data_IF_645831769279
#
_entry.id   IF_645831769279
#
_cell.length_a   1.000
_cell.length_b   1.000
_cell.length_c   1.000
_cell.angle_alpha   90.00
_cell.angle_beta   90.00
_cell.angle_gamma   90.00
#
_symmetry.space_group_name_H-M   'P 1'
#
loop_
_entity.id
_entity.type
_entity.pdbx_description
1 polymer ?
#
# COMPACT_ATOMS: atom_id res chain seq x y z
N UNK A 1 17.08 -29.97 10.72
CA UNK A 1 16.30 -28.56 10.35
C UNK A 1 16.05 -28.83 8.95
N UNK A 2 14.87 -29.21 8.35
CA UNK A 2 14.39 -29.26 7.40
C UNK A 2 14.21 -28.30 6.57
N UNK A 3 15.12 -27.81 5.19
CA UNK A 3 14.60 -27.05 4.67
C UNK A 3 13.00 -26.70 3.84
N UNK A 4 12.48 -25.96 4.32
CA UNK A 4 11.73 -25.82 3.75
C UNK A 4 11.62 -24.98 2.42
N UNK A 5 12.06 -25.58 1.56
CA UNK A 5 11.98 -24.90 0.23
C UNK A 5 10.44 -23.81 -0.09
N UNK A 6 10.87 -22.86 0.22
CA UNK A 6 9.75 -21.37 -0.08
C UNK A 6 9.54 -21.68 -1.65
N UNK A 7 8.04 -22.11 -1.84
CA UNK A 7 7.56 -22.31 -2.92
C UNK A 7 6.98 -20.93 -3.52
N UNK A 8 7.98 -20.92 -4.99
CA UNK A 8 7.94 -19.56 -5.63
C UNK A 8 6.31 -19.00 -5.72
N UNK A 9 6.39 -17.93 -5.44
CA UNK A 9 4.77 -17.00 -5.37
C UNK A 9 4.44 -17.09 -6.44
N UNK A 10 3.30 -17.57 -7.15
CA UNK A 10 2.38 -17.13 -8.27
C UNK A 10 2.20 -16.28 -8.62
N UNK A 11 2.87 -14.67 -8.41
CA UNK A 11 2.37 -13.40 -8.07
C UNK A 11 1.25 -13.56 -9.44
N UNK A 12 1.27 -13.81 -10.86
CA UNK A 12 0.05 -13.68 -11.79
C UNK A 12 -0.68 -14.19 -11.47
N UNK A 13 -1.31 -15.38 -10.57
CA UNK A 13 -2.37 -15.87 -10.25
C UNK A 13 -3.28 -15.29 -9.07
N UNK A 14 -1.85 -14.59 -7.79
CA UNK A 14 -2.63 -13.95 -6.60
C UNK A 14 -3.48 -12.79 -7.32
N UNK A 15 -2.32 -12.26 -8.04
CA UNK A 15 -2.78 -10.61 -8.80
C UNK A 15 -4.65 -10.80 -9.25
N UNK A 16 -4.36 -11.67 -10.13
CA UNK A 16 -5.90 -12.28 -10.80
C UNK A 16 -6.29 -12.43 -10.02
N UNK A 17 -7.02 -13.17 -8.87
CA UNK A 17 -7.86 -13.43 -7.90
C UNK A 17 -8.20 -12.08 -7.39
N UNK A 18 -7.04 -11.42 -6.86
CA UNK A 18 -7.01 -10.01 -5.92
C UNK A 18 -7.96 -8.88 -6.79
N UNK A 19 -7.75 -9.22 -8.02
CA UNK A 19 -8.30 -8.28 -8.85
C UNK A 19 -9.51 -8.44 -9.38
N UNK A 20 -10.35 -9.81 -9.91
CA UNK A 20 -11.98 -10.31 -9.40
C UNK A 20 -12.11 -10.39 -8.45
N UNK A 21 -12.15 -10.65 -7.05
CA UNK A 21 -12.38 -10.58 -5.97
C UNK A 21 -12.84 -9.05 -5.28
N UNK A 22 -11.98 -8.16 -5.72
CA UNK A 22 -12.02 -6.82 -5.50
C UNK A 22 -13.04 -5.66 -6.51
N UNK A 23 -12.84 -6.30 -7.38
CA UNK A 23 -12.65 -5.22 -8.91
C UNK A 23 -11.98 -4.16 -9.23
N UNK A 24 -10.85 -4.30 -8.90
CA UNK A 24 -9.22 -3.24 -8.75
C UNK A 24 -9.95 -2.64 -9.93
N UNK A 25 -9.27 -1.15 -10.11
CA UNK A 25 -9.27 0.03 -10.89
C UNK A 25 -8.00 0.00 -11.65
N UNK A 26 -6.96 -0.28 -10.36
CA UNK A 26 -5.73 -0.55 -10.43
C UNK A 26 -4.85 -1.51 -10.31
N UNK A 27 -3.66 -0.92 -10.99
CA UNK A 27 -2.86 -2.32 -10.97
C UNK A 27 -1.83 -2.75 -9.28
N UNK A 28 -2.63 -4.02 -8.69
CA UNK A 28 -1.73 -4.32 -7.66
C UNK A 28 -0.51 -4.40 -8.17
N UNK A 29 0.93 -3.68 -7.11
CA UNK A 29 1.69 -3.54 -7.23
C UNK A 29 2.73 -3.15 -5.98
N UNK A 30 4.35 -4.05 -6.26
CA UNK A 30 4.73 -4.12 -5.22
C UNK A 30 6.35 -3.07 -5.12
N UNK A 31 6.54 -2.98 -3.97
CA UNK A 31 7.66 -2.14 -3.65
C UNK A 31 8.90 -2.95 -2.71
N UNK A 32 9.96 -2.77 -3.85
CA UNK A 32 11.27 -3.06 -3.22
C UNK A 32 12.49 -2.24 -2.75
N UNK A 33 13.33 -2.10 -1.60
CA UNK A 33 14.15 -1.07 -1.50
C UNK A 33 15.49 -1.84 -1.53
N UNK A 34 16.32 -1.40 -2.14
CA UNK A 34 18.21 -1.89 -1.80
C UNK A 34 18.96 -1.24 -1.52
N UNK A 35 19.85 -1.86 -0.34
CA UNK A 35 21.00 -1.09 0.09
C UNK A 35 21.91 -0.31 -0.85
N UNK A 36 22.01 -1.61 -2.31
CA UNK A 36 23.36 -0.90 -3.15
C UNK A 36 21.98 -0.90 -3.98
N UNK A 37 22.51 0.49 -5.19
CA UNK A 37 21.76 0.52 -5.67
C UNK A 37 21.98 -0.60 -7.60
N UNK A 38 23.27 -1.39 -7.18
CA UNK A 38 23.55 -1.92 -8.72
C UNK A 38 23.02 -2.85 -7.90
N UNK A 39 22.07 -3.50 -7.33
CA UNK A 39 21.16 -4.85 -7.11
C UNK A 39 19.83 -4.51 -7.84
N UNK A 40 19.42 -3.08 -7.91
CA UNK A 40 18.24 -2.51 -8.28
C UNK A 40 18.64 -2.53 -9.73
N UNK A 41 19.88 -2.21 -10.33
CA UNK A 41 19.65 -2.15 -11.80
C UNK A 41 19.85 -3.67 -12.28
N UNK A 42 20.14 -4.55 -11.73
CA UNK A 42 20.10 -6.19 -11.98
C UNK A 42 18.59 -6.53 -12.05
N UNK A 43 17.64 -5.88 -12.33
CA UNK A 43 16.25 -6.37 -12.54
C UNK A 43 16.08 -6.19 -14.18
N UNK A 44 15.64 -6.85 -14.47
CA UNK A 44 15.83 -7.22 -16.05
C UNK A 44 14.80 -6.06 -16.72
N UNK A 45 14.79 -5.14 -17.43
CA UNK A 45 13.90 -4.52 -18.21
C UNK A 45 13.42 -3.02 -16.95
N UNK A 46 14.13 -3.00 -16.17
CA UNK A 46 14.05 -1.70 -15.40
C UNK A 46 14.06 -0.57 -15.93
N UNK A 47 12.63 0.45 -15.94
CA UNK A 47 12.78 1.66 -16.39
C UNK A 47 13.48 2.43 -15.44
N UNK A 48 14.13 3.80 -15.79
CA UNK A 48 14.91 4.76 -15.24
C UNK A 48 14.48 6.05 -15.26
N UNK A 49 13.80 6.86 -14.90
CA UNK A 49 13.49 8.08 -15.26
C UNK A 49 14.27 8.89 -15.60
N UNK A 50 13.92 9.64 -16.78
CA UNK A 50 15.03 10.40 -17.39
C UNK A 50 14.60 11.74 -16.99
N UNK A 51 13.49 12.24 -15.95
CA UNK A 51 13.66 13.67 -15.19
C UNK A 51 13.27 13.53 -14.01
N UNK A 52 13.50 14.56 -13.03
CA UNK A 52 13.07 14.08 -11.72
C UNK A 52 11.60 13.90 -11.34
N UNK A 53 11.33 13.10 -10.73
CA UNK A 53 10.14 13.08 -10.01
C UNK A 53 9.41 13.00 -8.86
N UNK A 54 8.21 12.59 -8.58
CA UNK A 54 7.89 12.72 -6.96
C UNK A 54 7.85 11.07 -6.92
N UNK A 55 8.31 10.50 -5.70
CA UNK A 55 7.72 8.85 -5.54
C UNK A 55 6.37 8.78 -5.34
N UNK A 56 5.22 9.76 -5.60
CA UNK A 56 4.02 9.31 -5.90
C UNK A 56 3.86 9.17 -7.24
N UNK A 57 4.63 9.81 -8.52
CA UNK A 57 4.85 9.45 -9.67
C UNK A 57 5.11 8.47 -10.20
N UNK A 58 5.95 7.60 -9.54
CA UNK A 58 6.56 6.53 -9.58
C UNK A 58 5.97 5.60 -9.25
N UNK A 59 4.72 5.48 -8.33
CA UNK A 59 3.74 4.87 -7.79
C UNK A 59 2.76 4.79 -8.67
N UNK A 60 2.36 6.13 -8.90
CA UNK A 60 1.22 6.30 -10.04
C UNK A 60 1.66 5.51 -11.64
N UNK A 61 2.81 5.61 -12.01
CA UNK A 61 3.95 4.61 -13.07
C UNK A 61 3.43 3.16 -13.08
N UNK A 62 3.57 2.72 -11.89
CA UNK A 62 3.17 1.04 -11.13
C UNK A 62 1.96 0.45 -11.56
N UNK A 63 1.60 1.68 -10.68
CA UNK A 63 -0.52 1.03 -10.33
C UNK A 63 -1.12 2.02 -11.87
N UNK A 64 -1.10 2.87 -12.15
CA UNK A 64 -1.72 3.14 -13.84
C UNK A 64 -1.09 2.83 -15.01
N UNK A 65 -0.07 2.45 -15.17
CA UNK A 65 0.80 2.41 -16.30
C UNK A 65 1.38 1.00 -16.15
N UNK A 66 1.26 0.19 -15.31
CA UNK A 66 1.85 -1.35 -15.09
C UNK A 66 3.47 -1.51 -15.23
N UNK A 67 4.00 0.17 -15.17
CA UNK A 67 5.47 0.03 -15.12
C UNK A 67 6.36 -0.10 -14.24
N UNK A 68 7.32 -1.31 -14.17
CA UNK A 68 8.43 -1.28 -13.29
C UNK A 68 9.64 -0.22 -13.53
N UNK A 69 9.49 0.37 -12.54
CA UNK A 69 10.51 1.46 -12.35
C UNK A 69 11.46 1.55 -11.25
N UNK A 70 12.76 1.86 -11.15
CA UNK A 70 13.87 2.20 -10.51
C UNK A 70 14.30 3.13 -10.44
N UNK A 71 14.23 4.09 -8.92
CA UNK A 71 15.12 5.01 -8.70
C UNK A 71 16.27 5.02 -7.50
N UNK A 72 16.89 6.49 -7.46
CA UNK A 72 17.79 6.75 -6.13
C UNK A 72 17.41 8.11 -5.84
N UNK A 73 17.86 8.21 -4.90
CA UNK A 73 17.46 9.75 -4.22
C UNK A 73 17.59 11.11 -4.90
N UNK A 74 18.42 10.56 -6.12
CA UNK A 74 18.97 11.73 -7.27
C UNK A 74 17.62 11.94 -7.92
N UNK A 75 16.65 11.20 -8.73
CA UNK A 75 15.64 10.75 -9.25
C UNK A 75 14.58 11.39 -8.62
N UNK A 76 14.38 11.93 -7.38
CA UNK A 76 13.51 12.49 -6.75
C UNK A 76 13.23 13.74 -6.31
N UNK A 77 12.56 14.45 -6.31
CA UNK A 77 12.22 15.57 -5.77
C UNK A 77 11.02 15.27 -4.35
N UNK A 78 11.29 16.10 -3.14
CA UNK A 78 10.39 15.93 -2.28
C UNK A 78 11.19 15.29 -0.75
N UNK A 79 11.59 15.48 -0.07
CA UNK A 79 11.92 14.57 1.46
C UNK A 79 11.37 14.08 1.90
N UNK A 80 9.57 14.22 1.85
CA UNK A 80 8.71 13.55 2.94
C UNK A 80 8.86 12.13 2.10
N UNK A 81 8.37 11.62 1.26
CA UNK A 81 8.00 10.11 0.85
C UNK A 81 9.38 9.57 1.11
N UNK A 82 10.63 10.05 0.56
CA UNK A 82 12.40 9.55 0.72
C UNK A 82 12.32 9.41 2.15
N UNK A 83 12.22 10.34 2.86
CA UNK A 83 12.37 9.75 4.81
C UNK A 83 11.67 8.43 4.95
N UNK A 84 10.30 9.01 4.42
CA UNK A 84 9.53 7.51 4.44
C UNK A 84 9.74 5.91 4.21
N UNK A 85 10.48 5.56 3.15
CA UNK A 85 11.26 4.45 3.12
C UNK A 85 12.82 5.20 3.35
N UNK A 86 13.45 5.96 3.79
CA UNK A 86 14.63 5.61 4.25
C UNK A 86 15.55 5.87 2.89
N UNK A 87 15.49 6.18 2.09
CA UNK A 87 15.75 6.46 0.98
C UNK A 87 17.18 8.13 0.80
N UNK A 88 18.09 7.52 0.83
CA UNK A 88 19.26 8.79 0.97
C UNK A 88 19.24 9.30 2.89
N UNK A 89 19.98 10.44 2.78
CA UNK A 89 19.20 10.94 3.83
C UNK A 89 18.67 11.86 3.43
N UNK A 90 17.38 11.93 4.49
CA UNK A 90 16.34 12.58 3.77
C UNK A 90 16.17 13.50 4.85
N UNK A 91 16.16 13.09 6.36
CA UNK A 91 15.97 13.78 7.30
C UNK A 91 16.84 14.99 8.38
N UNK A 92 17.07 15.68 7.50
CA UNK A 92 17.89 16.98 7.88
C UNK A 92 17.40 17.31 8.85
N UNK A 93 17.80 18.67 9.83
CA UNK A 93 17.41 19.36 10.90
C UNK A 93 16.03 20.51 10.45
N UNK A 94 16.66 20.86 9.26
CA UNK A 94 15.29 21.34 8.79
C UNK A 94 14.12 20.28 8.43
N UNK A 95 14.35 19.81 7.91
CA UNK A 95 13.26 18.72 7.45
C UNK A 95 12.54 18.17 9.11
N UNK A 96 13.42 17.83 9.79
CA UNK A 96 12.61 17.22 11.33
C UNK A 96 11.80 18.91 12.04
N UNK A 97 12.42 20.03 11.95
CA UNK A 97 11.63 20.94 12.22
C UNK A 97 10.35 21.29 11.54
N UNK A 98 9.69 20.66 10.77
CA UNK A 98 8.43 20.99 9.65
C UNK A 98 8.97 22.43 9.07
N UNK A 99 9.81 23.19 9.27
CA UNK A 99 9.83 24.42 8.46
C UNK A 99 9.32 24.47 7.24
N UNK A 100 9.86 23.32 6.28
CA UNK A 100 9.02 23.57 4.61
C UNK A 100 7.58 23.04 4.42
N UNK A 101 6.79 22.86 5.97
CA UNK A 101 5.47 22.26 5.54
C UNK A 101 4.88 23.49 6.49
N UNK A 102 5.57 24.52 7.26
CA UNK A 102 4.99 25.95 7.79
C UNK A 102 4.15 26.61 7.19
N UNK A 103 2.82 27.03 7.53
CA UNK A 103 1.95 28.36 6.31
C UNK A 103 1.59 27.64 5.40
N UNK A 104 1.66 26.04 4.99
CA UNK A 104 1.82 25.60 3.92
C UNK A 104 0.61 24.25 4.18
N UNK A 105 0.90 23.13 5.25
CA UNK A 105 -0.38 22.45 5.85
C UNK A 105 -0.44 22.74 7.20
N UNK A 106 0.77 23.09 8.26
CA UNK A 106 0.66 23.98 9.28
C UNK A 106 0.46 25.06 9.89
N UNK A 107 -0.49 25.82 10.34
CA UNK A 107 -0.35 27.17 10.92
C UNK A 107 1.33 27.72 11.74
N UNK A 108 1.71 26.32 12.11
CA UNK A 108 2.72 27.03 12.92
C UNK A 108 3.89 25.97 12.56
N UNK A 109 5.12 26.05 13.08
CA UNK A 109 6.23 25.25 13.41
C UNK A 109 6.03 23.94 14.17
N UNK A 110 5.51 24.27 15.54
CA UNK A 110 5.65 23.50 16.42
C UNK A 110 4.75 22.14 15.92
N UNK A 111 3.54 22.42 14.91
CA UNK A 111 2.87 21.53 14.62
C UNK A 111 3.44 20.78 13.27
N UNK A 112 4.15 21.86 12.92
CA UNK A 112 4.77 21.21 11.54
C UNK A 112 5.89 19.96 12.48
N UNK A 113 6.68 20.21 12.96
CA UNK A 113 7.62 19.52 13.95
C UNK A 113 6.89 18.61 14.43
N UNK A 114 6.08 18.27 14.70
CA UNK A 114 5.15 17.27 15.82
C UNK A 114 4.53 16.21 14.78
N UNK A 115 4.21 16.69 13.63
CA UNK A 115 3.61 15.98 12.37
C UNK A 115 5.34 15.27 11.93
N UNK A 116 6.18 15.48 11.96
CA UNK A 116 7.28 15.17 11.63
C UNK A 116 8.08 14.43 12.22
N UNK A 117 8.04 14.62 13.49
CA UNK A 117 8.11 13.47 14.71
C UNK A 117 7.45 12.31 15.04
N UNK A 118 6.02 12.53 14.56
CA UNK A 118 5.23 11.36 14.13
C UNK A 118 4.97 10.45 13.12
N UNK A 119 5.86 10.81 12.55
CA UNK A 119 5.58 9.74 10.92
C UNK A 119 6.43 8.53 11.16
N UNK A 120 5.91 7.63 10.96
CA UNK A 120 6.67 6.33 10.72
C UNK A 120 7.18 6.28 9.64
N UNK A 121 8.45 6.17 9.49
CA UNK A 121 9.54 5.68 9.02
C UNK A 121 10.44 4.52 8.94
N UNK A 122 11.15 4.30 8.13
CA UNK A 122 12.17 3.25 7.91
C UNK A 122 13.50 4.27 8.16
N UNK A 123 14.49 3.46 8.48
CA UNK A 123 15.31 4.12 9.16
C UNK A 123 16.16 5.07 8.26
N UNK A 124 16.74 6.39 8.73
CA UNK A 124 17.30 7.49 7.24
C UNK A 124 18.44 7.07 6.83
N UNK A 125 18.72 7.04 5.56
CA UNK A 125 19.66 6.69 4.94
C UNK A 125 20.41 5.11 4.68
N UNK A 126 19.14 4.57 4.72
CA UNK A 126 19.66 2.51 4.73
C UNK A 126 19.47 2.55 3.47
N UNK A 127 18.62 2.75 2.68
CA UNK A 127 18.51 2.64 1.20
C UNK A 127 19.16 3.51 -0.13
N UNK A 128 19.69 3.26 -0.90
CA UNK A 128 20.24 3.25 -1.94
C UNK A 128 19.12 3.85 -2.96
N UNK A 129 18.39 2.60 -3.72
CA UNK A 129 17.65 2.23 -3.93
C UNK A 129 16.05 1.61 -3.82
N UNK A 130 15.48 2.14 -5.11
CA UNK A 130 14.08 1.71 -4.60
C UNK A 130 13.41 1.53 -5.91
N UNK A 131 12.62 0.03 -6.07
CA UNK A 131 12.28 -0.54 -7.10
C UNK A 131 10.55 -0.21 -7.03
N UNK A 132 9.39 0.04 -7.92
CA UNK A 132 8.49 0.02 -7.86
C UNK A 132 7.87 -0.45 -9.08
N UNK A 133 7.10 -1.99 -9.11
CA UNK A 133 5.80 -2.18 -10.07
C UNK A 133 5.23 -3.28 -10.45
N UNK A 134 4.42 -3.71 -10.97
CA UNK A 134 3.23 -4.46 -10.74
C UNK A 134 3.73 -6.10 -10.22
N UNK A 135 3.11 -6.62 -9.44
CA UNK A 135 3.24 -7.93 -8.91
C UNK A 135 2.82 -8.64 -9.45
N UNK A 136 1.90 -8.55 -10.80
CA UNK A 136 1.77 -9.54 -11.88
C UNK A 136 3.09 -10.41 -12.36
N UNK A 137 4.04 -9.32 -12.77
CA UNK A 137 5.24 -9.41 -13.34
C UNK A 137 6.37 -10.44 -13.25
N UNK A 138 6.46 -10.79 -11.72
CA UNK A 138 6.97 -11.42 -10.57
C UNK A 138 8.84 -10.52 -10.81
N UNK A 139 8.59 -9.19 -11.39
CA UNK A 139 10.20 -8.99 -11.21
C UNK A 139 11.15 -8.27 -9.77
N UNK A 140 10.28 -8.30 -9.14
CA UNK A 140 10.89 -7.51 -7.52
C UNK A 140 10.44 -8.93 -6.89
N UNK A 141 10.52 -10.01 -6.99
CA UNK A 141 10.46 -11.19 -6.28
C UNK A 141 11.13 -11.30 -5.18
N UNK A 142 11.29 -11.31 -3.96
CA UNK A 142 9.75 -10.98 -3.15
C UNK A 142 9.86 -9.75 -3.13
N UNK A 143 8.57 -8.79 -3.49
CA UNK A 143 8.88 -7.53 -2.85
C UNK A 143 8.86 -7.56 -1.59
N UNK A 144 8.95 -5.98 -0.95
CA UNK A 144 9.25 -6.21 0.41
C UNK A 144 7.22 -5.62 0.76
N UNK A 145 7.35 -4.93 -0.15
CA UNK A 145 5.64 -4.92 0.70
C UNK A 145 5.01 -4.97 -0.94
N UNK A 146 3.46 -5.24 -0.74
CA UNK A 146 2.54 -5.57 -1.62
C UNK A 146 1.78 -4.16 -0.94
N UNK A 147 0.86 -3.57 -2.45
CA UNK A 147 0.15 -2.75 -2.74
C UNK A 147 -0.61 -2.84 -3.30
N UNK A 148 -2.03 -1.81 -2.97
CA UNK A 148 -2.72 -1.58 -4.16
C UNK A 148 -3.79 -0.81 -3.65
N UNK A 149 -4.68 -0.36 -4.61
CA UNK A 149 -5.78 1.01 -4.50
C UNK A 149 -7.46 0.38 -4.23
N UNK A 150 -8.00 0.45 -3.97
CA UNK A 150 -9.11 0.04 -3.87
C UNK A 150 -10.45 1.34 -3.30
N UNK A 151 -11.74 0.61 -3.56
CA UNK A 151 -12.60 1.81 -2.50
C UNK A 151 -13.01 1.34 -1.75
N UNK A 152 -13.50 2.18 -0.21
CA UNK A 152 -13.71 1.57 1.25
C UNK A 152 -14.25 0.15 1.10
N UNK A 153 -15.69 0.23 0.03
CA UNK A 153 -16.19 -0.96 0.26
C UNK A 153 -15.08 -2.23 -0.12
N UNK A 154 -15.07 -2.47 -1.07
CA UNK A 154 -13.47 -3.32 -1.13
C UNK A 154 -12.48 -3.70 0.00
N UNK A 155 -11.73 -2.40 0.12
CA UNK A 155 -11.47 -2.34 1.50
C UNK A 155 -11.95 -2.96 2.91
N UNK A 156 -12.88 -2.91 2.98
CA UNK A 156 -13.39 -3.42 4.33
C UNK A 156 -13.72 -5.16 3.92
N UNK A 157 -13.79 -5.19 2.60
CA UNK A 157 -14.21 -6.98 2.46
C UNK A 157 -12.96 -7.59 2.31
N UNK A 158 -11.26 -6.85 1.92
CA UNK A 158 -10.04 -7.04 2.33
C UNK A 158 -9.92 -7.31 3.14
N UNK A 159 -10.22 -6.81 4.53
CA UNK A 159 -9.60 -6.87 5.72
C UNK A 159 -10.76 -7.95 6.78
N UNK A 160 -11.70 -8.33 5.83
CA UNK A 160 -12.56 -9.16 6.46
C UNK A 160 -11.87 -10.66 5.69
N UNK A 161 -11.29 -10.46 5.06
CA UNK A 161 -10.84 -11.81 4.31
C UNK A 161 -9.43 -11.81 5.16
N UNK A 162 -8.05 -11.12 5.40
CA UNK A 162 -7.52 -10.77 6.45
C UNK A 162 -7.95 -11.60 8.01
N UNK A 163 -9.08 -11.14 8.27
CA UNK A 163 -9.52 -11.68 9.52
C UNK A 163 -10.11 -12.92 9.86
N UNK A 164 -10.39 -13.61 8.47
CA UNK A 164 -11.06 -14.83 8.24
C UNK A 164 -10.63 -15.88 9.28
N UNK A 165 -9.08 -16.06 9.09
CA UNK A 165 -8.46 -16.73 9.81
C UNK A 165 -7.57 -16.70 11.25
N UNK A 166 -7.91 -16.39 12.63
CA UNK A 166 -6.83 -15.87 12.79
C UNK A 166 -7.23 -14.56 13.50
N UNK A 167 -8.38 -13.98 13.77
CA UNK A 167 -8.68 -12.36 14.04
C UNK A 167 -7.53 -11.92 14.60
N UNK A 168 -7.93 -11.03 14.40
CA UNK A 168 -6.26 -9.55 14.71
C UNK A 168 -6.92 -8.26 14.47
N UNK A 169 -7.94 -7.46 15.20
CA UNK A 169 -8.13 -6.03 14.83
C UNK A 169 -7.33 -5.32 14.13
N UNK A 170 -7.75 -4.98 13.00
CA UNK A 170 -6.97 -3.87 12.27
C UNK A 170 -7.49 -2.60 12.51
N UNK A 171 -5.70 -2.34 13.06
CA UNK A 171 -6.14 -0.96 14.12
C UNK A 171 -5.07 -0.11 12.60
N UNK A 172 -5.31 1.42 12.19
CA UNK A 172 -4.36 2.20 11.50
C UNK A 172 -4.84 3.88 11.93
N UNK A 173 -3.96 4.47 11.62
CA UNK A 173 -4.22 5.87 11.73
C UNK A 173 -4.43 6.01 10.49
N UNK A 174 -4.48 7.67 10.72
CA UNK A 174 -5.25 8.94 9.55
C UNK A 174 -4.53 10.19 9.65
N UNK A 175 -3.64 10.36 8.48
CA UNK A 175 -3.06 11.89 8.73
C UNK A 175 -3.52 12.57 7.46
N UNK A 176 -3.33 14.21 7.81
CA UNK A 176 -4.08 14.39 6.21
C UNK A 176 -2.90 14.68 5.22
N UNK A 177 -1.77 14.78 5.48
CA UNK A 177 -0.56 15.16 4.89
C UNK A 177 0.33 13.68 5.28
N UNK A 178 1.55 13.77 3.86
CA UNK A 178 2.29 12.69 4.06
C UNK A 178 1.93 10.86 4.89
N UNK A 179 0.42 10.99 3.98
CA UNK A 179 -0.17 9.45 3.83
C UNK A 179 0.66 7.87 3.90
N UNK A 180 1.51 8.22 3.21
CA UNK A 180 2.87 7.43 2.92
C UNK A 180 3.58 6.75 4.03
N UNK A 181 3.43 7.48 4.95
CA UNK A 181 3.72 7.03 6.43
C UNK A 181 3.02 6.04 7.35
N UNK A 182 2.03 6.30 7.06
CA UNK A 182 0.50 5.43 7.71
C UNK A 182 0.62 4.11 6.71
N UNK A 183 1.09 4.62 5.46
CA UNK A 183 0.59 3.32 4.74
C UNK A 183 2.47 2.24 4.76
N UNK A 184 2.89 2.99 3.29
CA UNK A 184 4.70 2.80 3.08
C UNK A 184 4.99 2.35 4.17
N UNK A 185 5.35 3.73 4.81
CA UNK A 185 6.55 3.50 5.86
C UNK A 185 5.88 2.22 7.45
N UNK A 186 4.42 2.43 7.82
CA UNK A 186 4.61 1.69 8.34
C UNK A 186 4.19 -0.28 8.23
N UNK A 187 4.12 -0.52 6.73
CA UNK A 187 4.03 -1.65 6.32
C UNK A 187 5.47 -2.13 6.57
N UNK A 188 6.78 -1.36 5.97
CA UNK A 188 7.60 -1.66 5.73
C UNK A 188 8.12 -2.11 7.17
N UNK A 189 8.36 -0.67 8.21
CA UNK A 189 8.85 -0.75 9.31
C UNK A 189 8.36 -2.17 10.26
N UNK A 190 6.93 -2.29 10.39
CA UNK A 190 6.07 -2.89 11.34
C UNK A 190 6.04 -4.49 11.07
N UNK A 191 6.20 -4.74 9.21
CA UNK A 191 5.56 -5.74 8.60
C UNK A 191 3.92 -6.21 9.15
N UNK A 192 3.34 -4.94 9.30
CA UNK A 192 1.45 -5.20 8.75
C UNK A 192 0.90 -4.49 8.48
N UNK A 193 -0.06 -5.46 7.81
CA UNK A 193 -0.84 -4.52 7.05
C UNK A 193 -1.28 -3.98 7.37
N UNK A 194 -0.94 -2.11 6.30
CA UNK A 194 -1.91 -0.46 6.94
C UNK A 194 -2.45 -0.26 6.01
N UNK A 195 -3.24 0.72 6.51
CA UNK A 195 -4.27 1.41 5.76
C UNK A 195 -4.12 2.85 5.67
N UNK A 196 -4.14 3.78 4.39
CA UNK A 196 -4.17 4.92 4.45
C UNK A 196 -5.19 5.36 3.57
N UNK A 197 -5.51 6.97 3.42
CA UNK A 197 -6.49 8.01 2.67
C UNK A 197 -5.54 8.17 2.43
N UNK A 198 -4.84 8.10 0.77
CA UNK A 198 -3.91 8.97 0.24
C UNK A 198 -4.17 10.41 0.39
N UNK A 199 -2.78 10.89 0.50
CA UNK A 199 -2.69 12.44 0.72
C UNK A 199 -3.05 13.31 -0.77
N UNK A 200 -2.80 15.09 -0.64
CA UNK A 200 -2.46 15.66 -1.91
C UNK A 200 -1.67 14.94 -3.10
N UNK A 201 -0.57 14.60 -2.40
CA UNK A 201 0.82 13.95 -3.83
C UNK A 201 0.31 13.55 -3.76
N UNK A 202 -0.21 12.32 -3.79
CA UNK A 202 -0.39 10.83 -4.30
C UNK A 202 -1.73 10.84 -5.22
N UNK A 203 -2.40 12.21 -4.87
CA UNK A 203 -3.84 12.44 -5.55
C UNK A 203 -3.47 13.01 -7.37
N UNK A 204 -2.20 14.28 -6.88
CA UNK A 204 -2.59 15.29 -7.87
C UNK A 204 -0.97 14.35 -8.58
N UNK A 205 -0.02 13.68 -8.36
CA UNK A 205 0.92 13.26 -8.95
C UNK A 205 1.22 11.86 -9.10
N UNK A 206 0.30 11.36 -8.32
CA UNK A 206 0.40 9.55 -8.41
C UNK A 206 -0.96 8.93 -9.20
N UNK A 207 -2.25 9.97 -9.60
CA UNK A 207 -3.37 9.84 -10.29
C UNK A 207 -4.53 9.13 -9.76
N UNK A 208 -4.25 8.65 -7.86
CA UNK A 208 -5.12 8.36 -7.06
C UNK A 208 -6.32 8.63 -6.89
N UNK A 209 -7.43 8.17 -7.28
CA UNK A 209 -8.77 8.34 -7.50
C UNK A 209 -9.53 9.10 -5.67
N UNK A 210 -10.55 9.88 -5.59
CA UNK A 210 -11.01 10.81 -4.57
C UNK A 210 -11.36 9.29 -3.79
N UNK A 211 -12.19 8.58 -4.34
CA UNK A 211 -12.84 7.67 -4.10
C UNK A 211 -11.86 5.85 -3.47
N UNK A 212 -10.91 6.15 -3.82
CA UNK A 212 -9.74 5.11 -3.67
C UNK A 212 -9.24 5.52 -2.00
N UNK A 213 -8.44 4.06 -1.23
CA UNK A 213 -7.75 4.15 -0.31
C UNK A 213 -6.77 3.20 -0.94
N UNK A 214 -5.82 2.98 0.33
CA UNK A 214 -4.48 2.59 -0.64
C UNK A 214 -4.19 1.11 1.22
N UNK A 215 -4.04 0.05 0.69
CA UNK A 215 -3.46 -0.91 1.25
C UNK A 215 -1.99 -0.94 1.36
N UNK A 216 -1.62 -1.81 2.55
CA UNK A 216 0.07 -1.68 2.03
C UNK A 216 0.38 -2.80 3.16
N UNK A 217 0.83 -4.23 2.65
CA UNK A 217 0.56 -4.79 3.70
C UNK A 217 2.17 -6.04 3.19
N UNK A 218 2.71 -6.72 4.28
CA UNK A 218 3.81 -7.65 3.89
C UNK A 218 3.37 -8.85 2.49
N UNK A 219 4.32 -9.40 1.85
CA UNK A 219 3.64 -10.16 0.59
C UNK A 219 2.95 -11.53 0.98
N UNK A 220 3.20 -11.87 1.92
CA UNK A 220 3.26 -13.24 2.60
C UNK A 220 1.21 -13.24 3.40
N UNK A 221 1.13 -11.67 3.46
CA UNK A 221 -0.75 -11.67 4.22
C UNK A 221 -0.88 -11.98 2.67
N UNK A 222 -0.88 -11.27 1.60
CA UNK A 222 -1.85 -11.13 0.37
C UNK A 222 -2.48 -12.84 0.33
N UNK A 223 -2.14 -13.78 0.29
CA UNK A 223 -2.85 -15.09 0.10
C UNK A 223 -3.85 -15.26 0.99
N UNK A 224 -3.21 -15.08 2.30
CA UNK A 224 -4.19 -15.31 3.31
C UNK A 224 -5.44 -14.59 3.16
N UNK A 225 -5.32 -13.48 2.71
CA UNK A 225 -6.50 -12.51 2.88
C UNK A 225 -7.60 -12.71 1.32
N UNK A 226 -7.03 -13.88 0.30
CA UNK A 226 -7.75 -14.04 -0.43
C UNK A 226 -8.15 -15.10 -0.49
N UNK A 227 -7.76 -16.11 0.38
CA UNK A 227 -8.27 -18.00 1.12
C UNK A 227 -9.20 -17.01 1.75
N UNK A 228 -9.20 -16.36 2.79
CA UNK A 228 -10.45 -15.65 3.16
C UNK A 228 -11.60 -15.31 2.68
N UNK A 229 -11.42 -14.08 1.83
CA UNK A 229 -12.42 -13.65 0.79
C UNK A 229 -12.61 -14.64 0.12
N UNK A 230 -12.23 -15.66 -0.23
CA UNK A 230 -12.50 -16.98 -0.87
C UNK A 230 -14.13 -17.91 -0.15
N UNK A 231 -13.41 -17.78 1.05
CA UNK A 231 -14.10 -18.71 2.08
C UNK A 231 -15.84 -17.99 2.12
N UNK A 232 -15.96 -16.27 2.63
CA UNK A 232 -16.53 -15.41 3.09
C UNK A 232 -17.57 -15.40 1.41
N UNK A 233 -16.61 -15.32 0.79
CA UNK A 233 -17.81 -15.66 -1.07
C UNK A 233 -18.38 -17.09 -1.00
N UNK A 234 -17.80 -18.07 -0.54
CA UNK A 234 -18.85 -19.33 -0.63
C UNK A 234 -20.12 -18.86 0.57
N UNK A 235 -19.67 -18.28 1.59
CA UNK A 235 -20.88 -18.05 1.95
C UNK A 235 -21.82 -17.42 2.38
N UNK A 236 -21.66 -16.49 0.69
CA UNK A 236 -22.53 -15.65 0.70
C UNK A 236 -22.10 -13.95 0.52
N UNK A 237 -21.06 -13.91 1.62
CA UNK A 237 -20.98 -12.47 1.27
C UNK A 237 -19.91 -11.95 0.29
N UNK A 238 -19.60 -11.21 -1.05
CA UNK A 238 -19.32 -11.16 -1.90
C UNK A 238 -18.68 -9.57 -2.25
N UNK A 239 -18.24 -8.96 -3.07
CA UNK A 239 -17.63 -7.65 -3.05
C UNK A 239 -18.15 -7.77 -4.80
N UNK A 240 -19.18 -6.89 -5.56
CA UNK A 240 -19.90 -5.73 -4.27
C UNK A 240 -20.74 -6.17 -3.07
N UNK A 241 -20.77 -5.56 -2.60
CA UNK A 241 -21.87 -6.26 -1.77
C UNK A 241 -23.46 -5.72 -2.45
N UNK A 242 -24.20 -6.63 -2.11
CA UNK A 242 -25.53 -6.53 -2.47
C UNK A 242 -26.31 -5.54 -1.22
N UNK A 243 -27.26 -4.64 -1.86
CA UNK A 243 -27.55 -3.38 -1.23
C UNK A 243 -29.12 -4.42 -1.31
N UNK A 244 -29.57 -4.12 0.45
CA UNK A 244 -31.04 -4.80 0.07
C UNK A 244 -32.06 -3.08 0.83
N UNK A 245 -32.91 -3.05 0.66
CA UNK A 245 -33.80 -2.18 0.75
C UNK A 245 -33.92 -1.37 1.95
N UNK A 246 -33.34 0.12 2.16
CA UNK A 246 -33.51 0.61 3.58
C UNK A 246 -34.93 0.76 4.33
N UNK A 247 -36.38 0.35 3.98
CA UNK A 247 -37.42 0.01 4.15
C UNK A 247 -37.97 -0.96 4.22
N UNK A 248 -37.22 -2.23 3.86
CA UNK A 248 -37.58 -3.64 3.44
C UNK A 248 -37.60 -4.48 4.69
N UNK A 249 -38.54 -5.41 4.83
CA UNK A 249 -38.42 -6.50 5.88
C UNK A 249 -37.31 -7.62 5.86
N UNK A 250 -36.13 -7.02 6.72
CA UNK A 250 -34.88 -7.41 7.01
C UNK A 250 -34.75 -8.93 7.12
N UNK A 251 -35.58 -9.11 7.56
CA UNK A 251 -35.69 -11.24 8.18
C UNK A 251 -35.61 -11.81 6.52
N UNK A 252 -36.27 -11.80 5.55
CA UNK A 252 -35.94 -12.31 4.63
C UNK A 252 -34.55 -12.62 3.65
N UNK A 253 -33.72 -11.16 4.50
CA UNK A 253 -32.53 -11.10 3.81
C UNK A 253 -31.47 -11.06 4.90
N UNK A 254 -31.69 -11.91 6.27
CA UNK A 254 -30.52 -11.74 6.93
C UNK A 254 -30.07 -13.28 6.98
N UNK A 255 -31.21 -14.08 6.60
CA UNK A 255 -30.56 -15.51 6.38
C UNK A 255 -28.75 -15.68 6.19
N UNK A 256 -28.51 -15.02 5.79
CA UNK A 256 -26.64 -15.41 5.29
C UNK A 256 -25.86 -14.62 6.45
N UNK A 257 -26.14 -13.55 6.79
CA UNK A 257 -25.35 -13.02 7.69
C UNK A 257 -25.37 -12.73 9.17
N UNK A 258 -26.72 -12.71 9.33
CA UNK A 258 -27.19 -12.89 11.18
C UNK A 258 -28.00 -13.61 10.98
N UNK A 259 -28.78 -14.07 10.23
CA UNK A 259 -29.82 -15.25 9.94
C UNK A 259 -29.66 -16.66 10.56
N UNK A 260 -30.53 -17.24 11.27
CA UNK A 260 -31.01 -18.38 11.81
C UNK A 260 -30.19 -19.04 10.57
N UNK A 261 -29.31 -20.17 10.88
CA UNK A 261 -28.83 -21.56 10.15
C UNK A 261 -30.29 -22.16 10.13
N UNK A 262 -31.21 -22.39 9.18
CA UNK A 262 -31.75 -23.73 9.45
C UNK A 262 -31.05 -24.66 8.71
#
# INVERSE_FOLDING_TARGET
MTDIATAETDWPALVAELEQLLKLRSIPFGMKLFEHAADMEAIPRIRRPQHIHTLDQVVGQASRLGWTVGITAENLVGAQCRAVVGLGAAKTDEWMSGQHMTGVWFSTKDDAGAHQAAMTCVPDGRYEALAVGPLSTGKLDPPDIALFYATPGAMIYFINGLQWSGYKRFDWSVVGESACADSWGRALSTRQASLSIPCFAERRYGGVLDDEMLMALPPDQLGKAITGMKALSKNGFRYPFPQYGVQQDVRAGMAVSYGERK
#
